data_IF_181229788701
#
_entry.id   IF_181229788701
#
_cell.length_a   1.000
_cell.length_b   1.000
_cell.length_c   1.000
_cell.angle_alpha   90.00
_cell.angle_beta   90.00
_cell.angle_gamma   90.00
#
_symmetry.space_group_name_H-M   'P 1'
#
loop_
_entity.id
_entity.type
_entity.pdbx_description
1 polymer ?
#
# COMPACT_ATOMS: atom_id res chain seq x y z
N UNK A 1 -4.43 -17.27 -3.20
CA UNK A 1 -3.24 -16.11 -2.91
C UNK A 1 -2.13 -17.06 -3.28
N UNK A 2 -1.02 -16.30 -5.19
CA UNK A 2 0.17 -17.19 -5.61
C UNK A 2 1.04 -16.53 -4.59
N UNK A 3 1.92 -17.04 -4.05
CA UNK A 3 2.91 -16.56 -2.62
C UNK A 3 4.27 -16.96 -3.54
N UNK A 4 5.15 -16.04 -3.74
CA UNK A 4 6.91 -16.23 -3.79
C UNK A 4 7.29 -16.28 -2.44
N UNK A 5 8.21 -17.62 -2.74
CA UNK A 5 8.78 -17.80 -1.67
C UNK A 5 10.50 -18.31 -1.82
N UNK A 6 10.84 -16.45 -1.84
CA UNK A 6 12.73 -17.06 -1.59
C UNK A 6 12.73 -16.88 0.25
N UNK A 7 14.37 -17.81 0.43
CA UNK A 7 14.42 -18.30 1.72
C UNK A 7 14.70 -17.10 2.56
N UNK A 8 14.17 -16.09 2.61
CA UNK A 8 14.33 -14.89 3.55
C UNK A 8 13.28 -14.39 4.48
N UNK A 9 13.07 -14.81 5.56
CA UNK A 9 12.23 -14.57 6.26
C UNK A 9 12.02 -13.08 6.40
N UNK A 10 12.45 -12.17 5.52
CA UNK A 10 12.25 -10.30 5.70
C UNK A 10 10.76 -9.81 4.80
N UNK A 11 10.21 -10.29 4.10
CA UNK A 11 9.25 -10.13 2.92
C UNK A 11 8.78 -10.86 2.23
N UNK A 12 7.13 -10.71 2.06
CA UNK A 12 6.16 -11.83 2.04
C UNK A 12 5.46 -10.86 0.98
N UNK A 13 5.60 -11.26 -0.05
CA UNK A 13 4.88 -10.59 -1.95
C UNK A 13 3.67 -11.88 -1.73
N UNK A 14 2.48 -11.23 -2.08
CA UNK A 14 1.26 -11.65 -2.26
C UNK A 14 0.35 -10.96 -3.72
N UNK A 15 0.56 -11.90 -4.17
CA UNK A 15 -0.36 -11.57 -5.59
C UNK A 15 -2.55 -11.97 -5.44
N UNK A 16 -3.42 -10.80 -5.58
CA UNK A 16 -4.80 -11.71 -4.98
C UNK A 16 -6.36 -11.26 -5.48
N UNK A 17 -6.84 -11.27 -5.40
CA UNK A 17 -8.32 -10.82 -6.30
C UNK A 17 -8.58 -10.62 -4.22
N UNK A 18 -10.16 -10.29 -4.40
CA UNK A 18 -11.13 -9.83 -3.34
C UNK A 18 -11.74 -11.76 -3.07
N UNK A 19 -11.70 -12.70 -3.65
CA UNK A 19 -12.22 -13.81 -3.72
C UNK A 19 -10.93 -14.69 -2.67
N UNK A 20 -9.69 -14.05 -2.82
CA UNK A 20 -8.67 -14.46 -1.53
C UNK A 20 -9.18 -14.25 -0.65
N UNK A 21 -9.99 -13.62 0.35
CA UNK A 21 -10.33 -13.56 0.89
C UNK A 21 -12.30 -13.81 1.42
N UNK A 22 -11.82 -14.77 2.23
CA UNK A 22 -13.41 -15.84 2.51
C UNK A 22 -14.06 -15.10 2.68
N UNK A 23 -15.36 -15.17 1.90
CA UNK A 23 -16.93 -14.19 1.50
C UNK A 23 -17.06 -13.46 2.55
N UNK A 24 -15.96 -12.35 3.32
CA UNK A 24 -16.20 -11.44 4.41
C UNK A 24 -16.19 -10.25 4.04
N UNK A 25 -15.79 -10.07 2.93
CA UNK A 25 -15.86 -8.49 2.59
C UNK A 25 -16.84 -8.53 1.11
N UNK A 26 -17.26 -7.99 1.26
CA UNK A 26 -18.44 -7.81 0.22
C UNK A 26 -18.36 -6.89 -1.04
N UNK A 27 -17.38 -5.63 -0.69
CA UNK A 27 -16.95 -5.17 -1.17
C UNK A 27 -15.55 -4.17 -1.07
N UNK A 28 -14.41 -4.99 -1.31
CA UNK A 28 -13.13 -4.88 -1.49
C UNK A 28 -12.54 -3.46 -1.66
N UNK A 29 -13.22 -2.52 -2.21
CA UNK A 29 -12.68 -1.40 -3.22
C UNK A 29 -13.58 -0.41 -2.39
N UNK A 30 -14.74 0.22 -2.11
CA UNK A 30 -15.34 0.59 -0.97
C UNK A 30 -14.44 1.17 0.30
N UNK A 31 -13.81 0.20 0.87
CA UNK A 31 -13.60 0.43 2.05
C UNK A 31 -12.16 -0.27 2.47
N UNK A 32 -10.54 0.27 2.08
CA UNK A 32 -9.18 0.29 1.91
C UNK A 32 -8.59 -0.20 3.06
N UNK A 33 -9.14 0.13 4.54
CA UNK A 33 -8.92 -0.09 5.63
C UNK A 33 -9.84 -1.82 6.32
N UNK A 34 -11.04 -2.31 5.41
CA UNK A 34 -11.52 -3.92 5.33
C UNK A 34 -10.59 -4.12 4.87
N UNK A 35 -10.20 -4.05 3.61
CA UNK A 35 -9.30 -4.48 2.72
C UNK A 35 -8.06 -5.30 3.62
N UNK A 36 -7.08 -4.08 4.14
CA UNK A 36 -5.90 -4.31 4.60
C UNK A 36 -5.83 -5.39 6.05
N UNK A 37 -7.08 -5.27 6.27
CA UNK A 37 -7.75 -6.03 7.58
C UNK A 37 -8.08 -7.30 7.60
N UNK A 38 -8.51 -7.45 6.14
CA UNK A 38 -9.07 -8.53 5.77
C UNK A 38 -7.24 -9.34 5.58
N UNK A 39 -6.97 -9.10 4.81
CA UNK A 39 -5.33 -9.39 4.40
C UNK A 39 -4.27 -10.31 5.36
N UNK A 40 -4.38 -8.96 7.28
CA UNK A 40 -4.09 -8.66 8.53
C UNK A 40 -4.69 -10.07 8.81
N UNK A 41 -5.84 -11.30 8.48
CA UNK A 41 -6.28 -12.28 9.27
C UNK A 41 -5.08 -13.62 8.66
N UNK A 42 -4.65 -13.40 7.67
CA UNK A 42 -3.11 -14.11 7.28
C UNK A 42 -2.39 -14.27 8.33
N UNK A 43 -1.91 -15.40 8.69
CA UNK A 43 -0.25 -15.46 10.02
C UNK A 43 1.02 -14.99 9.05
N UNK A 44 1.26 -13.58 9.50
CA UNK A 44 2.46 -13.42 8.74
C UNK A 44 3.43 -12.88 9.74
N UNK A 45 3.43 -14.00 11.12
CA UNK A 45 4.74 -13.77 12.15
C UNK A 45 6.37 -14.38 11.58
N UNK A 46 6.15 -15.29 10.19
CA UNK A 46 7.24 -15.71 10.31
C UNK A 46 8.34 -14.24 9.20
N UNK A 47 7.80 -13.71 8.83
CA UNK A 47 7.96 -12.57 8.01
C UNK A 47 8.21 -10.90 8.61
N UNK A 48 9.04 -10.16 8.23
CA UNK A 48 9.18 -8.95 8.85
C UNK A 48 8.12 -7.75 8.50
N UNK A 49 7.74 -8.14 7.05
CA UNK A 49 6.51 -7.36 6.42
C UNK A 49 6.04 -8.43 5.07
N UNK A 50 4.52 -8.17 4.82
CA UNK A 50 3.83 -8.71 4.08
C UNK A 50 3.07 -8.17 3.31
N UNK A 51 2.96 -7.82 2.10
CA UNK A 51 2.47 -6.95 1.20
C UNK A 51 1.83 -7.72 0.07
N UNK A 52 0.58 -7.20 -0.37
CA UNK A 52 -0.86 -7.42 -1.53
C UNK A 52 -0.21 -6.44 -2.77
N UNK A 53 -0.46 -7.32 -3.72
CA UNK A 53 0.05 -6.43 -4.56
C UNK A 53 -1.63 -6.75 -5.55
N UNK A 54 -2.30 -5.65 -5.82
CA UNK A 54 -3.36 -5.78 -6.92
C UNK A 54 -3.84 -5.17 -7.92
N UNK A 55 -4.81 -5.16 -8.43
CA UNK A 55 -5.07 -4.44 -9.51
C UNK A 55 -7.09 -4.40 -9.69
N UNK A 56 -6.75 -3.49 -8.70
CA UNK A 56 -7.94 -2.94 -8.02
C UNK A 56 -8.59 -1.30 -8.13
N UNK A 57 -9.35 -0.69 -8.22
CA UNK A 57 -9.71 0.94 -8.11
C UNK A 57 -10.69 0.85 -7.22
N UNK A 58 -9.64 1.42 -5.80
CA UNK A 58 -10.20 2.06 -4.70
C UNK A 58 -10.61 3.18 -4.58
N UNK A 59 -11.91 3.58 -3.50
CA UNK A 59 -12.42 4.28 -3.92
C UNK A 59 -11.80 5.97 -3.14
N UNK A 60 -11.88 6.61 -3.56
CA UNK A 60 -11.06 8.46 -3.19
C UNK A 60 -9.91 7.91 -3.79
N UNK A 61 -9.58 6.90 -4.63
CA UNK A 61 -8.44 7.29 -5.62
C UNK A 61 -7.02 6.57 -4.59
N UNK A 62 -7.68 5.64 -4.20
CA UNK A 62 -6.52 5.28 -3.26
C UNK A 62 -5.79 3.82 -3.80
N UNK A 63 -4.14 4.45 -3.73
CA UNK A 63 -3.10 3.60 -4.51
C UNK A 63 -2.24 2.40 -3.45
N UNK A 64 -2.48 2.60 -2.33
CA UNK A 64 -1.78 1.97 -1.40
C UNK A 64 -2.08 3.01 0.10
N UNK A 65 -2.29 1.31 0.93
CA UNK A 65 -2.38 1.85 2.26
C UNK A 65 -1.35 1.01 3.19
N UNK A 66 -1.05 1.09 4.24
CA UNK A 66 -0.26 0.09 5.40
C UNK A 66 -0.36 0.77 6.99
N UNK A 67 0.11 -0.07 7.40
CA UNK A 67 -0.18 -0.21 9.28
C UNK A 67 1.21 0.61 9.29
N UNK A 68 0.92 1.80 10.48
CA UNK A 68 2.45 2.59 10.64
C UNK A 68 3.22 1.60 11.66
N UNK A 69 4.44 1.96 11.58
CA UNK A 69 5.43 1.57 12.67
C UNK A 69 5.03 -0.09 12.95
N UNK A 70 4.57 -1.08 12.02
CA UNK A 70 4.74 -2.02 12.61
C UNK A 70 5.64 -3.15 11.50
N UNK A 71 6.84 -2.50 11.59
CA UNK A 71 7.84 -3.64 10.89
C UNK A 71 8.16 -4.81 11.41
N UNK A 72 8.46 -6.00 11.45
CA UNK A 72 8.71 -7.30 12.29
C UNK A 72 7.19 -7.32 13.44
N UNK A 73 6.31 -6.80 13.55
CA UNK A 73 5.22 -6.86 14.61
C UNK A 73 4.66 -7.93 14.18
N UNK A 74 3.93 -8.54 15.36
CA UNK A 74 3.36 -9.97 15.68
C UNK A 74 2.11 -10.12 14.87
N UNK A 75 1.54 -9.04 14.81
CA UNK A 75 0.31 -8.42 14.00
C UNK A 75 0.33 -7.05 13.02
N UNK A 76 -0.49 -7.40 12.29
CA UNK A 76 -0.71 -6.18 11.15
C UNK A 76 1.15 -5.54 10.87
N UNK A 77 1.49 -6.15 10.61
CA UNK A 77 2.96 -5.87 9.53
C UNK A 77 2.97 -6.17 8.21
N UNK A 78 1.48 -5.46 7.77
CA UNK A 78 1.29 -5.42 6.38
C UNK A 78 0.80 -4.56 5.42
N UNK A 79 0.68 -4.34 4.17
CA UNK A 79 0.33 -3.55 3.32
C UNK A 79 -0.13 -4.00 2.43
N UNK A 80 -1.16 -3.07 1.12
CA UNK A 80 -1.29 -3.33 -0.48
C UNK A 80 -0.98 -1.82 -1.09
N UNK A 81 -0.65 -2.72 -2.57
CA UNK A 81 -0.80 -1.43 -3.16
C UNK A 81 -1.64 -1.67 -4.56
N UNK A 82 -2.25 -1.17 -5.30
CA UNK A 82 -2.79 -1.31 -6.30
C UNK A 82 -1.92 -0.74 -7.99
N UNK A 83 -2.02 -1.64 -8.61
CA UNK A 83 -1.78 -0.77 -10.05
C UNK A 83 -2.73 -0.32 -11.15
N UNK A 84 -3.97 0.06 -9.97
CA UNK A 84 -5.21 0.48 -11.07
C UNK A 84 -5.87 1.41 -10.24
N UNK A 85 -5.96 3.13 -10.74
CA UNK A 85 -6.57 3.71 -10.08
C UNK A 85 -7.16 5.04 -11.84
N UNK A 86 -8.88 4.90 -10.47
CA UNK A 86 -9.77 5.87 -11.63
C UNK A 86 -9.50 5.28 -13.13
N UNK A 87 -10.16 3.73 -12.94
CA UNK A 87 -9.97 3.32 -14.08
C UNK A 87 -8.25 3.17 -15.50
N UNK A 88 -7.52 3.41 -15.12
CA UNK A 88 -6.43 4.11 -15.88
C UNK A 88 -5.17 2.85 -14.76
N UNK A 89 -4.69 2.44 -15.69
CA UNK A 89 -3.14 1.31 -15.64
C UNK A 89 -1.95 2.54 -15.07
N UNK A 90 -1.48 2.36 -13.87
CA UNK A 90 -0.26 2.88 -13.26
C UNK A 90 0.77 2.66 -13.99
N UNK A 91 1.78 3.22 -14.06
CA UNK A 91 3.39 2.51 -14.32
C UNK A 91 3.86 2.22 -12.90
N UNK A 92 4.83 1.26 -13.91
CA UNK A 92 5.61 0.58 -12.96
C UNK A 92 6.06 1.51 -11.72
N UNK A 93 6.75 2.85 -12.41
CA UNK A 93 7.66 4.02 -11.62
C UNK A 93 6.31 4.05 -10.76
N UNK A 94 5.24 4.50 -10.92
CA UNK A 94 4.30 4.96 -10.29
C UNK A 94 3.72 4.12 -8.88
N UNK A 95 3.53 2.98 -9.17
CA UNK A 95 3.66 1.63 -8.40
C UNK A 95 4.84 1.86 -7.32
N UNK A 96 6.33 1.78 -7.88
CA UNK A 96 7.05 1.91 -6.75
C UNK A 96 7.26 2.87 -5.83
N UNK A 97 6.82 4.15 -6.33
CA UNK A 97 6.77 5.37 -5.36
C UNK A 97 5.92 4.89 -4.41
N UNK A 98 4.28 4.78 -4.87
CA UNK A 98 3.12 3.99 -4.02
C UNK A 98 4.09 2.74 -2.84
N UNK A 99 4.55 1.71 -3.26
CA UNK A 99 5.21 1.00 -2.66
C UNK A 99 5.86 1.32 -1.47
N UNK A 100 7.11 2.27 -2.03
CA UNK A 100 7.99 2.43 -1.06
C UNK A 100 7.50 4.21 -0.02
N UNK A 101 6.41 4.46 -0.36
CA UNK A 101 5.45 5.29 0.35
C UNK A 101 4.95 4.22 1.42
N UNK A 102 4.09 3.02 1.08
CA UNK A 102 3.23 2.61 2.27
C UNK A 102 4.54 1.71 2.70
N UNK A 103 5.30 1.43 2.57
CA UNK A 103 6.98 1.04 3.51
C UNK A 103 7.39 1.94 4.56
N UNK A 104 7.31 3.01 4.00
CA UNK A 104 7.63 4.11 4.47
C UNK A 104 6.72 4.80 6.03
N UNK A 105 5.36 4.29 5.77
CA UNK A 105 4.55 4.33 6.69
C UNK A 105 4.65 3.01 7.67
N UNK A 106 5.24 1.65 7.18
CA UNK A 106 5.73 0.42 7.99
C UNK A 106 6.67 0.70 8.75
N UNK A 107 8.09 1.29 8.28
CA UNK A 107 8.75 2.08 9.07
C UNK A 107 8.43 3.02 10.25
N UNK A 108 7.09 3.49 10.13
CA UNK A 108 6.79 4.66 11.44
C UNK A 108 6.59 6.00 10.26
N UNK A 109 7.43 6.01 9.37
CA UNK A 109 6.94 7.60 9.17
C UNK A 109 5.43 8.25 8.22
N UNK A 110 5.08 9.09 8.86
CA UNK A 110 3.92 9.87 8.88
C UNK A 110 4.21 10.76 7.62
N UNK A 111 3.17 11.25 7.13
CA UNK A 111 2.82 12.04 5.84
C UNK A 111 3.39 13.34 6.30
N UNK A 112 4.50 13.90 5.03
CA UNK A 112 5.31 15.06 5.23
C UNK A 112 4.42 16.10 5.75
N UNK A 113 3.12 16.29 5.94
CA UNK A 113 2.47 17.51 6.18
C UNK A 113 2.06 17.15 7.75
N UNK A 114 1.86 16.24 8.03
CA UNK A 114 2.06 15.97 9.94
C UNK A 114 3.10 16.37 10.58
N UNK A 115 4.47 16.89 9.98
CA UNK A 115 5.63 16.84 11.04
C UNK A 115 5.62 18.92 10.80
N UNK A 116 5.68 19.33 11.93
CA UNK A 116 6.13 20.63 11.96
C UNK A 116 7.53 21.48 11.54
N UNK A 117 7.56 21.00 10.32
CA UNK A 117 9.08 20.97 9.62
C UNK A 117 9.06 21.65 8.38
N UNK A 118 9.02 23.10 8.34
CA UNK A 118 8.98 24.06 7.05
C UNK A 118 9.71 23.51 5.65
N UNK A 119 10.75 22.73 6.07
CA UNK A 119 11.39 22.55 5.07
C UNK A 119 11.12 21.11 4.27
N UNK A 120 10.40 20.20 5.64
CA UNK A 120 9.55 18.52 4.70
C UNK A 120 8.47 19.12 4.32
N UNK A 121 7.23 20.21 4.54
CA UNK A 121 6.26 20.23 3.83
C UNK A 121 6.98 20.94 2.42
N UNK A 122 7.42 21.29 2.20
CA UNK A 122 7.76 22.33 1.09
C UNK A 122 7.98 21.26 -0.15
N UNK A 123 8.57 20.40 -0.21
CA UNK A 123 8.70 18.77 -1.00
C UNK A 123 7.62 18.06 -0.84
N UNK A 124 7.63 17.57 -2.19
CA UNK A 124 6.69 16.58 -2.56
C UNK A 124 7.57 15.13 -2.72
N UNK A 125 7.97 14.55 -1.27
CA UNK A 125 9.10 13.87 -0.43
C UNK A 125 8.15 12.51 -1.11
N UNK A 126 9.10 11.48 -0.91
CA UNK A 126 8.05 9.90 -1.03
C UNK A 126 6.80 9.96 0.05
N UNK A 127 7.02 10.59 1.39
CA UNK A 127 5.54 10.88 2.18
C UNK A 127 4.77 11.82 2.19
N UNK A 128 4.36 12.40 0.80
CA UNK A 128 3.15 13.28 0.72
C UNK A 128 1.87 12.57 0.45
N UNK A 129 1.22 13.25 0.97
CA UNK A 129 -0.34 12.21 1.32
C UNK A 129 -1.11 12.08 -0.65
N UNK A 130 -0.28 12.68 -1.12
CA UNK A 130 -0.98 12.39 -2.72
C UNK A 130 0.15 12.62 -3.96
N UNK A 131 0.30 11.82 -4.55
CA UNK A 131 0.65 11.76 -5.27
C UNK A 131 0.52 11.80 -6.47
N UNK A 132 1.25 13.28 -7.31
CA UNK A 132 0.89 13.77 -8.52
C UNK A 132 1.61 13.09 -10.02
N UNK A 133 1.20 12.01 -10.13
CA UNK A 133 1.64 12.01 -11.84
C UNK A 133 1.10 12.22 -12.63
N UNK A 134 0.63 13.42 -12.87
CA UNK A 134 0.48 14.28 -14.19
C UNK A 134 1.71 15.31 -14.16
N UNK A 135 2.57 15.10 -13.44
CA UNK A 135 4.50 15.26 -13.87
C UNK A 135 4.87 14.44 -14.13
N UNK A 136 4.16 13.33 -14.96
CA UNK A 136 4.33 12.46 -16.20
C UNK A 136 3.55 12.31 -17.27
N UNK A 137 3.15 12.21 -17.97
CA UNK A 137 2.81 12.11 -19.48
C UNK A 137 1.28 11.62 -19.29
N UNK A 138 0.92 11.22 -18.57
CA UNK A 138 -0.25 9.93 -18.47
C UNK A 138 -1.08 9.57 -17.43
N UNK A 139 -0.87 10.03 -16.24
CA UNK A 139 -0.73 9.94 -14.69
C UNK A 139 -1.89 10.62 -14.08
N UNK A 140 -2.44 10.21 -13.17
CA UNK A 140 -3.52 10.54 -12.48
C UNK A 140 -3.03 11.48 -10.94
N UNK A 141 -3.59 12.35 -9.81
CA UNK A 141 -3.88 12.33 -8.82
C UNK A 141 -3.78 11.14 -8.42
N UNK A 142 -3.28 10.78 -6.83
CA UNK A 142 -3.36 9.19 -6.02
C UNK A 142 -2.87 9.62 -5.10
N UNK A 143 -4.27 9.07 -3.67
CA UNK A 143 -4.06 9.42 -2.43
C UNK A 143 -3.01 8.15 -1.97
N UNK A 144 -2.22 8.26 -1.51
CA UNK A 144 -1.61 7.40 -0.58
C UNK A 144 -2.01 7.27 1.29
#
# INVERSE_FOLDING_TARGET
MMTLSSGFKDFKSCFGSCDSFENTVTNCTAQRDNFLKAFDRHDFKEFCLAYMFSHRDFSGGTAGYASVGTVCAHNSNSGFITSLNYGVDRSLEDSTITFAHEVGHNFGAKHDSDYDDSECIKRDYIMNEVYDATLHPEGGKSRL
#
